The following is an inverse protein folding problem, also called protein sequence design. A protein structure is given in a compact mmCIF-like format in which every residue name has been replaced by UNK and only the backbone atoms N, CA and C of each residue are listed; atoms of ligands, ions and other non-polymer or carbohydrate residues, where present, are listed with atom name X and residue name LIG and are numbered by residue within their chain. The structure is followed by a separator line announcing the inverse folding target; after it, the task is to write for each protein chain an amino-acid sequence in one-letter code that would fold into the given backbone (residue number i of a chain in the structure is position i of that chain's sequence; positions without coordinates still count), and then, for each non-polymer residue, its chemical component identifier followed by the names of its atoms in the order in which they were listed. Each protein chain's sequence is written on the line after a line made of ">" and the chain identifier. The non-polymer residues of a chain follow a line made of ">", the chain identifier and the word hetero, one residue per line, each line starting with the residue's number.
data_IF_210652733728
#
_entry.id   IF_210652733728
#
_cell.length_a   1.000
_cell.length_b   1.000
_cell.length_c   1.000
_cell.angle_alpha   90.00
_cell.angle_beta   90.00
_cell.angle_gamma   90.00
#
_symmetry.space_group_name_H-M   'P 1'
#
loop_
_entity.id
_entity.type
_entity.pdbx_description
1 polymer ?
#
# COMPACT_ATOMS: atom_id res chain seq x y z
N UNK A 1 13.46 15.45 -17.68
CA UNK A 1 13.54 14.55 -17.41
C UNK A 1 13.34 13.94 -15.94
N UNK A 2 12.44 12.74 -17.08
CA UNK A 2 11.51 11.67 -16.04
C UNK A 2 12.71 10.83 -15.84
N UNK A 3 13.02 10.82 -14.12
CA UNK A 3 13.80 9.18 -14.09
C UNK A 3 12.69 8.39 -13.67
N UNK A 4 13.18 7.16 -14.27
CA UNK A 4 13.32 6.12 -14.54
C UNK A 4 13.24 5.32 -13.51
N UNK A 5 12.31 5.35 -12.77
CA UNK A 5 12.00 5.46 -11.00
C UNK A 5 11.89 3.41 -11.43
N UNK A 6 12.90 2.72 -11.19
CA UNK A 6 12.93 1.64 -10.96
C UNK A 6 11.93 0.94 -10.02
N UNK A 7 10.89 0.15 -10.96
CA UNK A 7 10.15 -0.53 -10.24
C UNK A 7 11.24 -1.42 -9.37
N UNK A 8 11.78 -1.48 -8.46
CA UNK A 8 12.22 -2.85 -7.82
C UNK A 8 11.45 -3.01 -6.98
N UNK A 9 10.63 -4.13 -7.43
CA UNK A 9 9.50 -4.92 -6.65
C UNK A 9 10.36 -5.35 -5.50
N UNK A 10 9.69 -4.65 -4.21
CA UNK A 10 9.92 -4.98 -3.06
C UNK A 10 9.75 -6.55 -2.50
N UNK A 11 10.29 -7.43 -2.13
CA UNK A 11 10.04 -8.61 -1.34
C UNK A 11 8.93 -8.46 0.40
N UNK A 12 7.95 -8.43 0.54
CA UNK A 12 7.71 -8.93 1.22
C UNK A 12 8.23 -10.10 2.37
N UNK A 13 8.58 -10.02 3.39
CA UNK A 13 9.01 -11.30 4.20
C UNK A 13 7.93 -11.67 5.06
N UNK A 14 6.61 -11.06 5.49
CA UNK A 14 5.65 -11.73 6.07
C UNK A 14 4.66 -11.88 5.54
N UNK A 15 4.22 -11.71 4.31
CA UNK A 15 3.17 -12.06 3.33
C UNK A 15 3.78 -12.67 2.56
N UNK A 16 5.35 -12.94 2.16
CA UNK A 16 6.17 -13.74 1.23
C UNK A 16 5.58 -14.14 -0.44
N UNK A 17 5.55 -12.37 -0.93
CA UNK A 17 5.48 -12.02 -2.28
C UNK A 17 6.31 -10.72 -2.58
N UNK A 18 6.15 -10.95 -3.88
CA UNK A 18 6.68 -9.60 -4.69
C UNK A 18 6.00 -8.35 -4.57
N UNK A 19 6.25 -7.12 -3.78
CA UNK A 19 5.21 -6.25 -3.56
C UNK A 19 5.80 -5.19 -5.22
N UNK A 20 4.61 -4.85 -5.58
CA UNK A 20 4.56 -4.29 -6.62
C UNK A 20 4.96 -2.49 -6.31
N UNK A 21 5.75 -1.72 -6.93
CA UNK A 21 5.67 -0.51 -6.46
C UNK A 21 4.79 0.67 -6.28
N UNK A 22 5.27 1.01 -4.56
CA UNK A 22 4.70 1.62 -4.32
C UNK A 22 3.69 0.91 -3.22
N UNK A 23 3.72 -0.38 -3.11
CA UNK A 23 3.03 -0.60 -2.27
C UNK A 23 3.50 -1.48 -0.67
N UNK A 24 3.15 -0.83 0.53
CA UNK A 24 3.82 -1.26 2.12
C UNK A 24 2.85 -2.13 2.84
N UNK A 25 3.50 -3.14 3.53
CA UNK A 25 3.25 -3.93 4.19
C UNK A 25 2.60 -2.91 5.52
N UNK A 26 1.11 -3.29 6.47
CA UNK A 26 1.27 -2.44 7.34
C UNK A 26 0.99 -3.55 8.39
N UNK A 27 1.98 -3.58 9.22
CA UNK A 27 2.13 -4.43 10.12
C UNK A 27 0.68 -4.44 10.68
N UNK A 28 -0.14 -3.67 11.31
CA UNK A 28 -1.52 -3.64 12.15
C UNK A 28 -2.59 -4.43 11.59
N UNK A 29 -2.41 -4.53 10.39
CA UNK A 29 -3.55 -5.39 9.46
C UNK A 29 -3.20 -6.81 8.59
N UNK A 30 -1.60 -6.52 9.05
CA UNK A 30 -1.16 -7.82 8.25
C UNK A 30 -1.20 -8.07 6.88
N UNK A 31 -1.18 -6.80 6.09
CA UNK A 31 -1.41 -6.83 4.60
C UNK A 31 -0.49 -6.27 3.82
N UNK A 32 -0.31 -5.64 2.54
CA UNK A 32 0.53 -5.36 1.81
C UNK A 32 -1.01 -4.95 1.16
N UNK A 33 -0.27 -3.32 1.10
CA UNK A 33 -1.46 -2.29 0.70
C UNK A 33 -0.56 -1.74 -0.53
N UNK A 34 -1.45 -1.48 -2.03
CA UNK A 34 -0.94 -0.54 -3.13
C UNK A 34 -0.97 0.64 -2.52
N UNK A 35 0.07 1.69 -2.89
CA UNK A 35 -0.29 3.36 -2.31
C UNK A 35 -0.38 3.50 -1.54
N UNK A 36 0.07 2.53 -0.26
CA UNK A 36 -0.28 2.68 1.48
C UNK A 36 -0.01 4.14 1.98
N UNK A 37 -0.78 4.71 2.01
CA UNK A 37 -0.61 6.21 3.18
C UNK A 37 -0.60 5.93 4.21
N UNK A 38 -1.70 5.58 5.27
CA UNK A 38 -1.28 5.06 6.52
C UNK A 38 -2.70 4.06 7.47
N UNK A 39 -2.33 3.66 8.29
CA UNK A 39 -3.24 2.58 8.71
C UNK A 39 -4.51 3.21 9.88
N UNK A 40 -5.36 3.80 9.70
CA UNK A 40 -6.65 4.93 10.63
C UNK A 40 -6.96 3.52 11.25
N UNK A 41 -6.56 3.95 13.05
CA UNK A 41 -6.73 3.68 14.15
C UNK A 41 -8.52 3.59 13.96
N UNK A 42 -9.02 4.56 13.67
CA UNK A 42 -10.70 5.16 13.98
C UNK A 42 -11.45 4.31 12.97
N UNK A 43 -10.97 3.80 12.02
CA UNK A 43 -11.95 3.59 10.39
C UNK A 43 -11.23 1.62 10.57
N UNK A 44 -10.26 1.74 11.44
CA UNK A 44 -9.66 0.36 11.57
C UNK A 44 -9.06 -0.32 10.48
N UNK A 45 -8.87 0.54 9.44
CA UNK A 45 -8.98 -0.27 8.06
C UNK A 45 -7.54 0.52 7.20
N UNK A 46 -6.48 0.49 6.82
CA UNK A 46 -5.76 0.93 6.19
C UNK A 46 -5.78 1.60 4.58
N UNK A 47 -5.32 2.87 4.36
CA UNK A 47 -5.51 3.80 3.67
C UNK A 47 -4.54 3.59 1.94
N UNK A 48 -5.00 3.16 1.14
CA UNK A 48 -4.30 2.88 0.02
C UNK A 48 -5.28 3.15 -1.44
N UNK A 49 -4.29 2.68 -2.07
CA UNK A 49 -5.18 2.25 -3.65
C UNK A 49 -6.40 1.99 -3.66
N UNK A 50 -6.39 0.77 -2.87
CA UNK A 50 -8.12 0.15 -3.69
C UNK A 50 -9.46 0.95 -2.27
N UNK A 51 -8.53 2.15 -1.34
CA UNK A 51 -9.42 3.25 -0.97
C UNK A 51 -9.85 4.83 -1.80
N UNK A 52 -8.51 4.79 -2.58
CA UNK A 52 -8.71 6.20 -3.43
C UNK A 52 -10.29 5.94 -4.36
N UNK A 53 -10.52 4.90 -4.55
CA UNK A 53 -11.89 4.91 -5.65
C UNK A 53 -13.01 5.27 -5.14
N UNK A 54 -13.43 5.06 -3.21
CA UNK A 54 -13.89 4.95 -2.78
C UNK A 54 -14.38 6.11 -1.64
N UNK A 55 -12.98 6.87 -1.61
CA UNK A 55 -13.17 8.20 -0.71
C UNK A 55 -12.99 9.40 -1.52
N UNK A 56 -13.70 9.39 -2.60
CA UNK A 56 -14.14 10.20 -3.26
C UNK A 56 -15.57 10.56 -3.71
N UNK A 57 -16.56 9.87 -2.38
CA UNK A 57 -17.69 9.18 -2.71
C UNK A 57 -18.87 10.16 -1.15
N UNK A 58 -17.81 10.66 -0.26
CA UNK A 58 -18.30 11.52 0.47
C UNK A 58 -17.47 13.06 0.57
#
# INVERSE_FOLDING_TARGET
>A
SATNDDARLKFCVTCQLWRPPMATHCATCNVCVRRFDHHCGVIGNCVGEYNHSWFLAL
#
